data_IF_623971619862
#
_entry.id   IF_623971619862
#
_cell.length_a   1.000
_cell.length_b   1.000
_cell.length_c   1.000
_cell.angle_alpha   90.00
_cell.angle_beta   90.00
_cell.angle_gamma   90.00
#
_symmetry.space_group_name_H-M   'P 1'
#
loop_
_entity.id
_entity.type
_entity.pdbx_description
1 polymer ?
#
# COMPACT_ATOMS: atom_id res chain seq x y z
N UNK A 1 -9.04 10.53 23.44
CA UNK A 1 -9.37 11.11 22.05
C UNK A 1 -10.27 9.59 21.31
N UNK A 2 -9.69 8.45 21.54
CA UNK A 2 -10.09 7.47 20.86
C UNK A 2 -11.72 6.79 21.52
N UNK A 3 -11.79 6.95 22.89
CA UNK A 3 -13.12 6.93 23.20
C UNK A 3 -14.13 7.74 23.39
N UNK A 4 -13.76 9.28 22.73
CA UNK A 4 -15.00 10.18 22.40
C UNK A 4 -15.61 9.88 20.40
N UNK A 5 -14.12 9.80 20.15
CA UNK A 5 -14.42 10.07 18.61
C UNK A 5 -14.52 11.26 17.92
N UNK A 6 -14.34 11.29 16.68
CA UNK A 6 -14.34 12.41 16.30
C UNK A 6 -15.96 13.09 16.54
N UNK A 7 -16.02 14.35 17.04
CA UNK A 7 -17.22 15.16 17.09
C UNK A 7 -18.02 14.60 18.53
N UNK A 8 -17.53 13.76 19.10
CA UNK A 8 -18.15 12.91 20.34
C UNK A 8 -19.26 11.15 19.85
N UNK A 9 -18.81 11.41 18.31
CA UNK A 9 -20.12 10.63 18.09
C UNK A 9 -19.97 8.66 18.45
N UNK A 10 -18.45 8.50 18.87
CA UNK A 10 -18.59 7.05 19.74
C UNK A 10 -19.32 7.48 21.13
N UNK A 11 -19.19 8.20 21.99
CA UNK A 11 -19.60 8.02 22.92
C UNK A 11 -21.22 8.35 23.15
N UNK A 12 -21.95 9.25 22.44
CA UNK A 12 -22.91 9.57 22.25
C UNK A 12 -23.78 7.88 21.58
N UNK A 13 -23.36 6.81 20.82
CA UNK A 13 -23.15 5.78 20.64
C UNK A 13 -23.66 5.09 21.43
N UNK A 14 -22.38 4.89 22.49
CA UNK A 14 -22.47 4.48 23.58
C UNK A 14 -23.57 4.72 24.57
N UNK A 15 -24.04 5.99 25.05
CA UNK A 15 -24.90 6.51 25.84
C UNK A 15 -26.25 6.39 25.24
N UNK A 16 -26.59 6.38 24.17
CA UNK A 16 -27.83 5.97 23.66
C UNK A 16 -28.08 4.69 23.38
N UNK A 17 -27.13 3.63 23.16
CA UNK A 17 -27.35 1.89 23.56
C UNK A 17 -27.59 1.28 24.76
N UNK A 18 -26.69 2.15 25.54
CA UNK A 18 -26.23 1.70 26.86
C UNK A 18 -27.69 2.26 27.79
N UNK A 19 -28.04 4.03 27.50
CA UNK A 19 -29.14 4.51 28.16
C UNK A 19 -28.18 5.11 29.33
N UNK A 20 -26.76 4.84 29.47
CA UNK A 20 -25.94 5.13 30.65
C UNK A 20 -25.39 6.76 30.53
N UNK A 21 -25.46 8.12 30.98
CA UNK A 21 -24.57 9.19 30.49
C UNK A 21 -23.20 8.41 30.80
N UNK A 22 -22.26 9.27 30.44
CA UNK A 22 -20.75 9.34 30.61
C UNK A 22 -20.14 10.66 30.50
N UNK A 23 -19.68 10.99 31.33
CA UNK A 23 -19.16 12.20 31.88
C UNK A 23 -17.75 12.34 31.47
N UNK A 24 -17.12 12.99 30.83
CA UNK A 24 -15.85 12.61 30.26
C UNK A 24 -15.20 14.04 30.94
N UNK A 25 -15.55 14.88 31.69
CA UNK A 25 -14.70 16.01 31.85
C UNK A 25 -13.98 15.86 32.99
N UNK A 26 -12.80 15.50 32.67
CA UNK A 26 -11.42 14.94 33.75
C UNK A 26 -11.14 14.17 33.10
N UNK A 27 -9.57 13.42 33.59
CA UNK A 27 -8.95 12.16 33.23
C UNK A 27 -9.78 10.84 33.75
N UNK A 28 -10.64 11.03 34.98
CA UNK A 28 -11.48 9.83 35.17
C UNK A 28 -13.29 10.22 34.39
N UNK A 29 -13.67 8.58 33.56
CA UNK A 29 -14.64 8.39 33.29
C UNK A 29 -16.09 8.39 33.96
N UNK A 30 -16.45 9.30 33.94
CA UNK A 30 -17.84 9.14 35.29
C UNK A 30 -19.19 8.83 34.48
N UNK A 31 -19.32 7.64 34.74
CA UNK A 31 -20.48 6.48 33.90
C UNK A 31 -21.96 6.14 35.17
N UNK A 32 -22.83 7.29 34.66
CA UNK A 32 -24.18 7.56 35.65
C UNK A 32 -25.73 6.97 34.56
N UNK A 33 -26.16 6.13 35.38
CA UNK A 33 -27.11 5.70 34.65
C UNK A 33 -27.71 3.82 35.63
N UNK A 34 -28.41 3.14 34.79
CA UNK A 34 -29.11 1.57 35.34
C UNK A 34 -28.01 0.90 35.98
N UNK A 35 -28.29 -0.33 36.33
CA UNK A 35 -27.49 -0.79 36.91
C UNK A 35 -26.44 -1.64 35.68
N UNK A 36 -27.54 -1.92 34.45
CA UNK A 36 -27.33 -2.57 33.43
C UNK A 36 -26.77 -1.53 32.62
N UNK A 37 -26.69 -0.70 32.34
CA UNK A 37 -26.23 0.22 31.52
C UNK A 37 -25.23 0.68 31.53
N UNK A 38 -24.52 0.45 32.96
CA UNK A 38 -23.39 1.08 33.83
C UNK A 38 -22.13 0.15 33.42
N UNK A 39 -22.36 -1.25 33.59
CA UNK A 39 -22.25 -2.96 33.35
C UNK A 39 -21.61 -2.14 31.83
N UNK A 40 -22.81 -2.06 30.82
CA UNK A 40 -22.79 -2.09 29.66
C UNK A 40 -21.76 -1.19 28.86
N UNK A 41 -21.73 -0.14 29.79
CA UNK A 41 -20.94 0.81 28.97
C UNK A 41 -19.56 0.81 29.42
N UNK A 42 -19.41 0.31 30.38
CA UNK A 42 -17.87 -0.36 31.23
C UNK A 42 -17.18 -1.14 30.39
N UNK A 43 -18.21 -1.89 30.31
CA UNK A 43 -17.55 -3.21 29.24
C UNK A 43 -17.31 -2.66 27.67
N UNK A 44 -18.02 -1.78 27.06
CA UNK A 44 -17.85 -0.83 25.57
C UNK A 44 -16.54 0.22 25.91
N UNK A 45 -16.62 0.71 26.82
CA UNK A 45 -15.30 1.95 26.94
C UNK A 45 -13.83 1.23 27.33
N UNK A 46 -13.98 -0.06 27.89
CA UNK A 46 -13.31 -1.12 28.27
C UNK A 46 -12.55 -1.45 27.05
N UNK A 47 -13.49 -1.80 25.78
CA UNK A 47 -12.78 -2.46 24.77
C UNK A 47 -12.60 -1.48 23.51
N UNK A 48 -13.23 -0.29 23.21
CA UNK A 48 -12.92 0.85 22.58
C UNK A 48 -11.45 1.37 23.35
N UNK A 49 -11.16 1.45 24.66
CA UNK A 49 -9.84 1.86 24.95
C UNK A 49 -8.63 0.39 24.39
N UNK A 50 -9.23 -0.86 24.53
CA UNK A 50 -8.29 -1.81 24.32
C UNK A 50 -8.01 -2.14 22.94
N UNK A 51 -9.53 -2.11 22.02
CA UNK A 51 -9.34 -2.80 20.45
C UNK A 51 -9.76 -1.57 19.56
N UNK A 52 -9.72 0.00 20.25
CA UNK A 52 -10.11 0.58 19.38
C UNK A 52 -11.24 0.61 18.67
N UNK A 53 -12.49 -0.07 18.32
CA UNK A 53 -13.64 -0.36 18.04
C UNK A 53 -14.51 -1.19 19.19
N UNK A 54 -16.01 -0.20 19.47
CA UNK A 54 -16.93 -1.02 19.90
C UNK A 54 -18.05 -1.90 19.14
N UNK A 55 -18.31 -3.08 19.23
CA UNK A 55 -19.13 -4.37 18.72
C UNK A 55 -20.34 -3.89 18.69
N UNK A 56 -20.87 -2.38 19.62
CA UNK A 56 -22.17 -2.17 19.53
C UNK A 56 -22.47 -1.48 18.25
N UNK A 57 -21.99 -0.68 17.85
CA UNK A 57 -21.68 0.54 16.97
C UNK A 57 -22.38 -0.21 15.48
N UNK A 58 -21.80 -1.99 15.33
CA UNK A 58 -22.59 -2.40 14.27
C UNK A 58 -23.24 -3.46 14.53
N UNK A 59 -24.73 -3.31 14.01
CA UNK A 59 -25.90 -4.64 14.39
C UNK A 59 -24.86 -6.15 13.92
N UNK A 60 -24.32 -6.20 13.04
CA UNK A 60 -23.85 -7.44 12.87
C UNK A 60 -22.39 -7.15 12.99
N UNK A 61 -21.63 -7.30 14.19
CA UNK A 61 -20.19 -7.19 14.03
C UNK A 61 -19.72 -8.45 13.68
N UNK A 62 -18.76 -8.17 12.57
CA UNK A 62 -17.44 -9.01 12.50
C UNK A 62 -16.42 -8.48 12.73
N UNK A 63 -15.01 -9.42 13.36
CA UNK A 63 -13.75 -9.50 13.96
C UNK A 63 -13.07 -10.22 12.48
N UNK A 64 -12.59 -9.83 11.52
CA UNK A 64 -11.20 -10.49 10.38
C UNK A 64 -10.44 -10.36 10.58
N UNK A 65 -9.52 -10.88 10.48
CA UNK A 65 -7.91 -11.07 10.20
C UNK A 65 -7.40 -11.70 8.92
N UNK A 66 -6.56 -10.36 9.26
CA UNK A 66 -5.39 -10.55 7.78
C UNK A 66 -3.97 -10.75 7.57
N UNK A 67 -3.30 -12.14 7.46
CA UNK A 67 -1.86 -12.48 8.04
C UNK A 67 -1.01 -11.79 7.04
N UNK A 68 -0.46 -11.10 7.06
CA UNK A 68 0.17 -9.84 6.19
C UNK A 68 1.98 -9.97 6.33
N UNK A 69 2.83 -9.97 5.34
CA UNK A 69 4.02 -9.80 5.41
C UNK A 69 4.19 -7.83 6.27
N UNK A 70 5.50 -8.13 7.00
CA UNK A 70 5.76 -6.24 7.26
C UNK A 70 5.96 -5.15 6.25
N UNK A 71 6.59 -6.17 4.69
CA UNK A 71 7.11 -5.43 3.87
C UNK A 71 6.15 -4.99 3.16
N UNK A 72 4.51 -5.43 3.11
CA UNK A 72 3.10 -4.60 2.45
C UNK A 72 2.33 -3.79 3.63
N UNK A 73 3.25 -3.50 4.65
CA UNK A 73 2.27 -2.47 5.66
C UNK A 73 2.73 -0.86 4.92
N UNK A 74 3.98 -0.53 4.56
CA UNK A 74 4.15 0.74 3.83
C UNK A 74 3.26 0.64 2.94
N UNK A 75 2.65 -0.61 1.90
CA UNK A 75 1.78 -0.35 1.06
C UNK A 75 -0.16 -0.13 1.43
N UNK A 76 -0.12 -1.07 2.50
CA UNK A 76 -2.01 -0.73 2.86
C UNK A 76 -1.63 0.13 3.68
N UNK A 77 -1.39 0.88 4.30
CA UNK A 77 -1.20 2.02 5.11
C UNK A 77 -1.02 3.83 3.85
N UNK A 78 -0.26 3.19 2.86
CA UNK A 78 0.11 4.23 1.33
C UNK A 78 0.89 5.51 2.65
N UNK A 79 1.23 6.52 1.20
CA UNK A 79 1.95 7.61 1.68
C UNK A 79 1.13 8.47 2.59
N UNK A 80 1.22 8.79 4.39
CA UNK A 80 1.02 9.12 5.16
C UNK A 80 -0.19 8.69 5.55
N UNK A 81 -0.63 7.87 5.42
CA UNK A 81 -2.16 6.62 6.03
C UNK A 81 -3.45 6.80 4.52
N UNK A 82 -3.02 7.71 3.40
CA UNK A 82 -3.75 8.10 3.03
C UNK A 82 -4.43 6.31 2.01
N UNK A 83 -4.22 5.65 2.11
CA UNK A 83 -4.92 4.60 1.73
C UNK A 83 -5.50 4.08 2.35
N UNK A 84 -4.99 3.48 3.90
CA UNK A 84 -5.86 3.00 4.99
C UNK A 84 -7.19 4.00 5.37
N UNK A 85 -7.01 5.37 5.34
CA UNK A 85 -7.76 6.09 5.21
C UNK A 85 -9.13 6.16 4.46
N UNK A 86 -8.85 5.91 3.18
CA UNK A 86 -10.10 5.97 2.12
C UNK A 86 -10.52 3.99 2.37
N UNK A 87 -9.95 3.48 2.47
CA UNK A 87 -10.67 1.96 2.50
C UNK A 87 -11.35 2.43 4.12
N UNK A 88 -11.27 2.82 5.21
CA UNK A 88 -11.85 3.09 6.18
C UNK A 88 -13.04 3.97 5.73
N UNK A 89 -12.70 5.08 5.14
CA UNK A 89 -14.44 5.87 4.88
C UNK A 89 -15.27 5.44 3.90
N UNK A 90 -14.87 4.28 2.63
CA UNK A 90 -15.41 4.10 1.99
C UNK A 90 -16.42 2.44 2.82
N UNK A 91 -15.53 1.62 2.99
CA UNK A 91 -15.94 0.30 3.40
C UNK A 91 -16.66 0.57 4.82
N UNK A 92 -16.38 1.64 5.53
CA UNK A 92 -16.79 1.54 6.98
C UNK A 92 -15.99 0.87 7.92
N UNK A 93 -14.90 0.45 7.42
CA UNK A 93 -14.22 -1.12 8.40
C UNK A 93 -13.22 -0.11 9.24
N UNK A 94 -12.81 -0.35 10.19
CA UNK A 94 -12.00 -0.11 10.84
C UNK A 94 -10.50 -1.08 11.05
N UNK A 95 -9.52 -0.55 10.55
CA UNK A 95 -8.33 -1.30 10.16
C UNK A 95 -7.40 -0.97 11.20
N UNK A 96 -7.16 -2.34 11.57
CA UNK A 96 -5.93 -2.44 13.22
C UNK A 96 -4.49 -2.99 12.68
N UNK A 97 -3.33 -2.37 12.13
CA UNK A 97 -2.64 -3.00 11.76
C UNK A 97 -1.26 -2.87 13.01
N UNK A 98 -1.17 -3.72 13.14
CA UNK A 98 -0.27 -3.67 14.55
C UNK A 98 1.26 -3.03 14.18
N UNK A 99 1.69 -2.77 15.12
CA UNK A 99 3.62 -1.96 14.81
C UNK A 99 4.28 -3.24 14.77
N UNK A 100 4.93 -3.16 13.56
CA UNK A 100 5.88 -3.63 13.09
C UNK A 100 6.80 -3.06 13.99
N UNK A 101 7.27 -3.94 14.28
CA UNK A 101 9.29 -4.07 14.94
C UNK A 101 10.25 -3.48 13.69
N UNK A 102 10.89 -2.34 14.04
CA UNK A 102 11.44 -1.86 12.78
C UNK A 102 12.42 -2.70 12.26
N UNK A 103 12.89 -3.96 13.22
CA UNK A 103 13.23 -4.89 12.67
C UNK A 103 12.65 -6.47 12.85
N UNK A 104 11.45 -6.61 11.69
CA UNK A 104 10.85 -8.00 12.08
C UNK A 104 11.94 -9.17 12.12
N UNK A 105 11.68 -10.49 12.57
CA UNK A 105 12.32 -11.41 11.95
C UNK A 105 11.75 -12.02 11.21
N UNK A 106 12.83 -12.36 10.06
CA UNK A 106 12.75 -13.19 8.35
C UNK A 106 11.39 -14.15 8.57
N UNK A 107 9.97 -13.92 7.93
CA UNK A 107 9.07 -14.79 7.73
C UNK A 107 7.93 -14.91 8.69
N UNK A 108 8.07 -13.58 9.70
CA UNK A 108 6.79 -13.70 10.64
C UNK A 108 5.31 -12.74 9.89
N UNK A 109 4.55 -13.21 9.57
CA UNK A 109 3.24 -12.50 9.13
C UNK A 109 2.87 -11.81 10.66
N UNK A 110 2.25 -10.36 10.38
CA UNK A 110 1.75 -9.72 11.59
C UNK A 110 -0.04 -10.21 10.89
N UNK A 111 -0.35 -9.93 12.32
CA UNK A 111 -2.36 -9.90 11.90
C UNK A 111 -2.98 -8.92 11.95
N UNK A 112 -3.53 -8.67 10.68
CA UNK A 112 -4.34 -6.89 10.76
C UNK A 112 -5.53 -7.04 11.32
N UNK A 113 -6.05 -6.72 12.04
CA UNK A 113 -7.04 -7.02 12.68
C UNK A 113 -8.03 -6.07 11.89
N UNK A 114 -9.36 -6.46 11.20
CA UNK A 114 -10.20 -5.59 10.47
C UNK A 114 -12.12 -5.86 10.96
N UNK A 115 -12.29 -4.76 11.82
CA UNK A 115 -13.41 -4.54 12.13
C UNK A 115 -14.41 -3.71 11.50
N UNK A 116 -15.60 -4.41 11.22
CA UNK A 116 -16.85 -3.94 10.72
C UNK A 116 -17.74 -4.27 10.63
N UNK A 117 -18.82 -4.25 10.15
CA UNK A 117 -19.80 -4.95 9.25
C UNK A 117 -19.20 -6.69 9.04
N UNK A 118 -20.22 -7.60 8.73
CA UNK A 118 -19.61 -8.69 8.53
C UNK A 118 -19.09 -8.54 7.00
N UNK A 119 -20.10 -7.82 5.78
CA UNK A 119 -20.19 -7.57 4.08
C UNK A 119 -18.86 -7.15 4.34
N UNK A 120 -18.41 -5.98 4.87
CA UNK A 120 -17.48 -4.80 5.30
C UNK A 120 -16.21 -5.20 4.93
N UNK A 121 -16.16 -6.44 6.41
CA UNK A 121 -14.80 -7.00 6.73
C UNK A 121 -14.32 -7.90 5.36
N UNK A 122 -15.24 -8.62 4.97
CA UNK A 122 -14.89 -9.35 3.51
C UNK A 122 -14.56 -8.64 2.84
N UNK A 123 -15.12 -7.43 2.36
CA UNK A 123 -14.57 -6.68 1.01
C UNK A 123 -13.35 -6.12 1.59
N UNK A 124 -13.07 -5.74 3.18
CA UNK A 124 -11.91 -5.01 3.13
C UNK A 124 -10.52 -6.32 3.32
N UNK A 125 -11.00 -7.41 3.46
CA UNK A 125 -10.09 -8.17 2.87
C UNK A 125 -9.71 -8.36 1.68
N UNK A 126 -10.82 -8.71 0.91
CA UNK A 126 -10.30 -9.00 -0.36
C UNK A 126 -9.42 -7.57 -1.56
N UNK A 127 -9.93 -6.18 -0.66
CA UNK A 127 -9.26 -5.40 -1.43
C UNK A 127 -7.53 -5.20 -0.93
N UNK A 128 -7.64 -5.53 0.75
CA UNK A 128 -6.06 -5.49 0.97
C UNK A 128 -5.64 -6.80 0.53
N UNK A 129 -6.02 -8.25 0.01
CA UNK A 129 -5.99 -9.26 -0.87
C UNK A 129 -5.36 -8.15 -2.06
N UNK A 130 -5.78 -7.71 -2.69
CA UNK A 130 -6.18 -7.23 -4.02
C UNK A 130 -4.60 -5.90 -4.03
N UNK A 131 -4.92 -5.38 -2.76
CA UNK A 131 -3.39 -4.42 -2.43
C UNK A 131 -1.94 -5.18 -2.19
N UNK A 132 -1.98 -6.71 -1.83
CA UNK A 132 -0.96 -6.83 -1.83
C UNK A 132 -0.90 -8.14 -2.85
N UNK A 133 -1.63 -8.05 -4.08
CA UNK A 133 -1.62 -8.87 -5.05
C UNK A 133 -0.50 -8.01 -6.53
N UNK A 134 -1.57 -6.62 -6.73
CA UNK A 134 -1.83 -6.03 -7.54
C UNK A 134 -1.05 -4.52 -7.21
N UNK A 135 -0.57 -3.92 -5.98
CA UNK A 135 -0.01 -2.97 -5.40
C UNK A 135 -0.97 -2.00 -5.32
N UNK A 136 -2.39 -2.09 -5.79
CA UNK A 136 -3.30 -1.32 -6.91
C UNK A 136 -4.87 -1.81 -6.15
N UNK A 137 -5.76 -1.04 -5.77
CA UNK A 137 -7.20 -1.44 -6.09
C UNK A 137 -7.54 0.13 -6.36
N UNK A 138 -9.02 -0.56 -6.93
CA UNK A 138 -9.38 1.24 -8.13
C UNK A 138 -9.99 2.29 -6.88
N UNK A 139 -10.58 1.52 -5.53
CA UNK A 139 -10.71 2.33 -4.45
C UNK A 139 -9.38 3.50 -4.04
N UNK A 140 -8.75 2.57 -3.65
CA UNK A 140 -7.23 3.66 -3.56
C UNK A 140 -6.60 4.43 -4.22
N UNK A 141 -6.63 3.84 -5.74
CA UNK A 141 -6.19 4.94 -6.55
C UNK A 141 -7.07 5.02 -7.93
N UNK A 142 -7.41 6.04 -7.72
CA UNK A 142 -8.80 6.22 -9.34
C UNK A 142 -8.08 7.14 -10.20
N UNK A 143 -8.02 6.44 -11.29
CA UNK A 143 -7.63 6.61 -13.12
C UNK A 143 -5.90 6.51 -12.97
N UNK A 144 -5.88 4.98 -12.23
CA UNK A 144 -4.43 4.26 -12.09
C UNK A 144 -4.84 2.89 -12.80
N UNK A 145 -3.90 2.31 -13.35
CA UNK A 145 -4.27 0.92 -14.26
C UNK A 145 -2.88 0.15 -13.44
N UNK A 146 -2.73 -0.66 -13.17
CA UNK A 146 -1.86 -1.89 -13.07
C UNK A 146 -1.32 -3.06 -14.32
N UNK A 147 -0.60 -3.46 -14.64
CA UNK A 147 -0.03 -4.46 -15.46
C UNK A 147 0.59 -5.32 -14.83
N UNK A 148 0.44 -6.95 -15.48
CA UNK A 148 1.84 -7.80 -15.17
C UNK A 148 2.79 -8.19 -16.34
N UNK A 149 3.84 -7.70 -15.85
CA UNK A 149 5.03 -8.71 -16.96
C UNK A 149 5.75 -9.83 -16.30
N UNK A 150 5.39 -10.93 -17.09
CA UNK A 150 6.54 -12.03 -16.78
C UNK A 150 7.70 -11.91 -17.11
N UNK A 151 8.45 -11.93 -15.99
CA UNK A 151 9.89 -11.60 -16.44
C UNK A 151 10.55 -12.81 -15.69
N UNK A 152 11.32 -13.41 -16.14
CA UNK A 152 12.56 -14.28 -15.49
C UNK A 152 13.20 -13.80 -14.97
N UNK A 153 13.53 -14.15 -13.39
CA UNK A 153 13.99 -13.68 -11.86
C UNK A 153 16.07 -13.12 -12.44
N UNK A 154 16.39 -13.94 -13.40
CA UNK A 154 17.82 -13.07 -13.76
C UNK A 154 17.57 -12.12 -14.51
N UNK A 155 16.64 -11.25 -14.94
CA UNK A 155 16.42 -10.70 -15.34
C UNK A 155 16.16 -9.27 -14.66
N UNK A 156 15.64 -9.37 -13.33
CA UNK A 156 15.44 -8.50 -12.46
C UNK A 156 16.46 -7.03 -12.35
N UNK A 157 17.77 -7.73 -11.87
CA UNK A 157 18.96 -6.69 -12.15
C UNK A 157 18.89 -5.64 -13.38
N UNK A 158 18.62 -5.97 -14.37
CA UNK A 158 18.91 -5.68 -15.76
C UNK A 158 17.31 -3.87 -15.66
N UNK A 159 16.13 -4.49 -15.00
CA UNK A 159 15.40 -3.77 -15.00
C UNK A 159 15.69 -2.63 -13.64
N UNK A 160 16.03 -3.61 -12.83
CA UNK A 160 16.70 -2.55 -11.49
C UNK A 160 17.79 -1.54 -12.28
N UNK A 161 19.22 -2.17 -12.69
CA UNK A 161 19.96 -1.13 -13.19
C UNK A 161 21.03 -0.99 -11.95
N UNK A 162 22.51 -0.49 -12.31
CA UNK A 162 23.18 -0.10 -10.88
C UNK A 162 22.69 0.37 -10.13
N UNK A 163 22.57 0.61 -8.91
CA UNK A 163 22.01 0.81 -7.75
C UNK A 163 20.81 1.51 -8.05
N UNK A 164 19.86 0.46 -8.47
CA UNK A 164 18.36 0.96 -9.00
C UNK A 164 18.12 2.54 -9.93
N UNK A 165 19.24 2.60 -10.43
CA UNK A 165 19.09 4.07 -11.32
C UNK A 165 18.29 3.88 -12.68
N UNK A 166 18.12 2.40 -13.41
CA UNK A 166 17.22 2.45 -14.27
C UNK A 166 15.47 2.39 -14.12
N UNK A 167 15.52 1.76 -12.67
CA UNK A 167 13.88 1.57 -12.16
C UNK A 167 13.45 2.98 -12.01
N UNK A 168 14.39 4.04 -11.05
CA UNK A 168 13.88 5.22 -11.09
C UNK A 168 13.79 6.02 -12.29
N UNK A 169 14.53 5.64 -13.20
CA UNK A 169 14.54 6.71 -14.55
C UNK A 169 13.02 6.09 -15.02
N UNK A 170 12.96 5.05 -15.32
CA UNK A 170 10.94 3.89 -15.46
C UNK A 170 10.34 4.96 -14.59
N UNK A 171 10.27 4.81 -13.49
CA UNK A 171 9.18 5.62 -12.75
C UNK A 171 9.04 7.17 -12.83
N UNK A 172 10.29 7.79 -12.86
CA UNK A 172 9.92 9.01 -13.36
C UNK A 172 9.96 9.48 -14.86
N UNK A 173 10.18 8.67 -15.32
CA UNK A 173 9.91 9.13 -16.52
C UNK A 173 8.91 9.11 -17.44
N UNK A 174 7.92 7.62 -16.64
CA UNK A 174 6.67 7.43 -17.60
C UNK A 174 5.34 7.34 -16.23
N UNK A 175 5.76 7.96 -15.08
CA UNK A 175 5.07 8.80 -13.85
C UNK A 175 4.57 6.98 -13.35
N UNK A 176 5.22 5.69 -13.78
CA UNK A 176 4.80 4.80 -12.94
C UNK A 176 5.56 4.38 -11.88
N UNK A 177 4.62 3.52 -10.73
CA UNK A 177 5.32 2.74 -9.54
C UNK A 177 5.66 1.29 -10.28
N UNK A 178 6.91 0.78 -10.39
CA UNK A 178 7.25 -0.51 -10.67
C UNK A 178 7.78 -1.41 -9.34
N UNK A 179 6.99 -2.29 -9.02
CA UNK A 179 7.18 -3.43 -8.24
C UNK A 179 7.65 -4.43 -9.01
N UNK A 180 8.78 -4.87 -8.38
CA UNK A 180 9.53 -6.16 -8.32
C UNK A 180 9.43 -7.04 -7.36
N UNK A 181 8.90 -8.55 -7.89
CA UNK A 181 8.59 -9.37 -6.73
C UNK A 181 9.56 -9.88 -6.00
N UNK A 182 9.61 -10.03 -4.65
CA UNK A 182 10.73 -10.76 -4.04
C UNK A 182 10.17 -11.79 -3.64
N UNK A 183 11.25 -12.68 -2.80
CA UNK A 183 11.24 -14.11 -1.88
C UNK A 183 9.81 -14.40 -0.83
N UNK A 184 9.60 -12.66 -0.89
CA UNK A 184 7.94 -13.12 -0.30
C UNK A 184 6.86 -12.46 -0.73
N UNK A 185 6.66 -12.41 -2.19
CA UNK A 185 5.98 -12.29 -2.90
C UNK A 185 4.84 -13.37 -3.58
N UNK A 186 3.70 -12.94 -3.12
CA UNK A 186 2.25 -13.10 -3.47
C UNK A 186 2.88 -13.95 -5.23
N UNK A 187 3.00 -12.47 -5.82
CA UNK A 187 2.86 -12.30 -7.47
C UNK A 187 4.25 -12.40 -7.81
N UNK A 188 4.63 -14.01 -9.04
CA UNK A 188 6.23 -13.64 -8.93
C UNK A 188 6.41 -13.09 -10.75
N UNK A 189 5.32 -12.10 -10.87
CA UNK A 189 5.41 -11.13 -11.27
C UNK A 189 5.97 -9.55 -11.82
N UNK A 190 6.51 -8.79 -12.26
CA UNK A 190 6.91 -7.92 -12.21
C UNK A 190 5.72 -7.09 -12.18
N UNK A 191 5.09 -5.89 -11.44
CA UNK A 191 3.61 -5.47 -11.09
C UNK A 191 3.67 -3.51 -12.03
N UNK A 192 3.55 -3.14 -13.14
CA UNK A 192 3.53 -1.82 -12.74
C UNK A 192 2.04 -1.14 -12.61
N UNK A 193 2.68 0.25 -12.04
CA UNK A 193 1.07 0.54 -11.76
C UNK A 193 1.45 2.06 -11.47
N UNK A 194 -0.09 2.69 -12.48
CA UNK A 194 -0.04 4.12 -13.16
C UNK A 194 -1.05 4.64 -13.74
N UNK A 195 -1.02 5.22 -14.36
CA UNK A 195 -2.10 6.01 -15.30
C UNK A 195 -1.72 4.74 -16.74
N UNK A 196 -2.45 5.01 -17.70
CA UNK A 196 -3.01 3.87 -18.21
C UNK A 196 -2.00 3.86 -19.13
N UNK A 197 -1.59 5.34 -20.01
CA UNK A 197 -0.49 5.84 -20.90
C UNK A 197 0.61 4.80 -20.33
N UNK A 198 0.96 5.41 -19.26
CA UNK A 198 2.31 5.95 -18.55
C UNK A 198 2.76 4.01 -18.80
N UNK A 199 1.74 3.39 -18.21
CA UNK A 199 1.53 1.65 -18.25
C UNK A 199 2.04 1.20 -19.39
N UNK A 200 1.62 1.18 -20.58
CA UNK A 200 1.56 0.68 -21.51
C UNK A 200 3.22 1.29 -22.50
N UNK A 201 3.42 2.39 -22.20
CA UNK A 201 4.74 2.85 -22.52
C UNK A 201 5.92 1.91 -21.52
N UNK A 202 5.54 2.29 -20.76
CA UNK A 202 6.70 1.84 -19.05
C UNK A 202 7.40 -0.45 -19.51
N UNK A 203 5.85 -0.43 -20.02
CA UNK A 203 5.51 -2.63 -20.49
C UNK A 203 6.48 -2.46 -21.44
N UNK A 204 6.08 -1.63 -22.49
CA UNK A 204 6.83 -2.04 -24.02
C UNK A 204 8.69 -1.60 -23.66
N UNK A 205 8.88 -0.87 -22.63
CA UNK A 205 10.19 -0.44 -22.53
C UNK A 205 10.89 -1.33 -21.43
N UNK A 206 10.33 -2.14 -20.08
CA UNK A 206 10.57 -2.88 -19.86
C UNK A 206 10.68 -4.48 -20.38
N UNK A 207 10.32 -4.73 -21.61
CA UNK A 207 10.09 -5.71 -22.22
C UNK A 207 11.35 -5.49 -23.70
N UNK A 208 11.31 -4.30 -23.41
CA UNK A 208 12.76 -4.03 -24.30
C UNK A 208 14.22 -4.28 -23.52
N UNK A 209 14.23 -3.74 -22.57
CA UNK A 209 15.69 -4.11 -21.53
C UNK A 209 15.44 -5.64 -21.44
N UNK A 210 14.49 -6.40 -21.36
CA UNK A 210 14.76 -7.85 -21.06
C UNK A 210 14.85 -8.85 -21.93
N UNK A 211 14.40 -8.08 -23.20
CA UNK A 211 14.83 -8.69 -24.77
C UNK A 211 16.44 -8.20 -24.82
N UNK A 212 16.46 -7.01 -25.10
CA UNK A 212 18.56 -6.86 -24.67
C UNK A 212 19.15 -7.39 -24.05
N UNK A 213 18.41 -7.64 -22.71
CA UNK A 213 19.65 -8.83 -22.16
C UNK A 213 19.94 -10.29 -22.50
N UNK A 214 18.87 -10.66 -23.01
CA UNK A 214 18.46 -11.88 -23.54
C UNK A 214 19.70 -11.93 -24.57
N UNK A 215 18.96 -11.09 -25.76
CA UNK A 215 20.05 -10.94 -27.26
C UNK A 215 21.70 -10.29 -27.32
N UNK A 216 21.72 -9.42 -26.31
CA UNK A 216 23.05 -9.18 -25.99
C UNK A 216 23.73 -8.90 -24.92
N UNK A 217 24.61 -10.25 -24.87
CA UNK A 217 24.90 -10.70 -23.44
C UNK A 217 26.31 -9.60 -23.78
N UNK A 218 26.40 -8.53 -22.69
CA UNK A 218 27.43 -8.09 -22.37
C UNK A 218 28.32 -8.59 -21.44
N UNK A 219 29.30 -9.07 -22.69
CA UNK A 219 30.67 -9.44 -22.82
C UNK A 219 31.57 -8.56 -21.14
N UNK A 220 32.02 -8.94 -20.17
CA UNK A 220 32.74 -8.31 -19.23
C UNK A 220 34.05 -7.96 -20.25
N UNK A 221 33.82 -6.47 -20.66
CA UNK A 221 34.45 -5.65 -20.63
C UNK A 221 34.52 -4.99 -22.47
N UNK A 222 33.94 -4.50 -22.65
CA UNK A 222 33.32 -3.49 -23.73
C UNK A 222 33.84 -1.99 -23.67
N UNK A 223 34.94 -1.90 -23.61
CA UNK A 223 35.56 -0.11 -23.47
C UNK A 223 34.38 1.14 -23.68
N UNK A 224 34.05 1.85 -22.95
CA UNK A 224 33.87 3.29 -23.27
C UNK A 224 34.86 3.71 -24.19
N UNK A 225 34.16 3.70 -25.93
CA UNK A 225 34.14 4.09 -26.91
C UNK A 225 32.84 5.02 -27.02
N UNK A 226 32.84 6.36 -26.24
CA UNK A 226 31.86 6.87 -26.57
C UNK A 226 33.03 7.88 -27.55
N UNK A 227 32.43 7.26 -29.13
CA UNK A 227 32.66 7.97 -30.36
C UNK A 227 31.70 9.59 -30.04
N UNK A 228 32.92 10.73 -29.58
CA UNK A 228 32.27 11.69 -29.84
C UNK A 228 32.56 12.23 -31.63
N UNK A 229 31.41 12.18 -31.98
CA UNK A 229 31.04 12.73 -33.60
C UNK A 229 30.96 14.22 -32.98
N UNK A 230 32.08 14.90 -32.76
CA UNK A 230 32.45 16.34 -33.26
C UNK A 230 32.37 16.82 -34.67
N UNK A 231 30.77 16.88 -35.23
CA UNK A 231 30.95 17.33 -36.60
C UNK A 231 31.42 18.71 -36.58
N UNK A 232 33.04 18.66 -37.00
CA UNK A 232 33.51 19.84 -38.00
C UNK A 232 34.57 19.28 -38.44
N UNK A 233 34.16 19.30 -40.39
CA UNK A 233 34.94 20.31 -41.33
C UNK A 233 34.96 20.17 -42.63
N UNK A 234 34.30 21.22 -43.29
CA UNK A 234 33.57 21.54 -44.46
C UNK A 234 34.66 20.94 -45.30
N UNK A 235 33.46 21.53 -46.97
CA UNK A 235 34.20 21.00 -48.19
C UNK A 235 35.34 21.94 -48.27
N UNK A 236 36.23 21.22 -48.94
CA UNK A 236 37.58 22.37 -49.37
C UNK A 236 37.17 22.64 -50.91
N UNK A 237 36.74 23.75 -51.29
CA UNK A 237 36.53 24.54 -52.21
C UNK A 237 38.30 24.42 -53.43
N UNK A 238 37.56 24.27 -54.37
CA UNK A 238 38.65 23.98 -55.51
C UNK A 238 39.67 25.04 -56.22
N UNK A 239 39.80 26.21 -55.39
CA UNK A 239 40.85 27.47 -56.14
C UNK A 239 41.73 27.81 -55.15
N UNK A 240 42.33 26.52 -54.39
CA UNK A 240 43.60 26.14 -53.85
C UNK A 240 44.14 25.38 -54.39
N UNK A 241 44.94 25.09 -55.90
CA UNK A 241 46.12 25.08 -56.18
C UNK A 241 46.94 25.58 -56.84
#
# INVERSE_FOLDING_TARGET
GIVIGPKGSKIKLIQEKTGARIDTTGDVFTITGPPAGVSMAEAAVKELVEKGYCAMEYDDFSENFVAVHPSYFPEIIGKGGVVIRKIKDELGVSVKIPEAPKNPPAGKKYKVILAGSNQAAEKAKDVINEIMMYYHHPVTHEGYVHEEVEVAQWAYPFIIGKAGSELRHIQNNYKVKLNIPRDHSLNQSVVIVGEPYGVERAKVYVEKLVWNAEHMPRGRGATDQAEDVWGDEGEIEPWMT
#
